data_IF_075655559588
#
_entry.id   IF_075655559588
#
_cell.length_a   1.000
_cell.length_b   1.000
_cell.length_c   1.000
_cell.angle_alpha   90.00
_cell.angle_beta   90.00
_cell.angle_gamma   90.00
#
_symmetry.space_group_name_H-M   'P 1'
#
loop_
_entity.id
_entity.type
_entity.pdbx_description
1 polymer ?
#
# COMPACT_ATOMS: atom_id res chain seq x y z
N UNK A 1 10.14 15.73 8.84
CA UNK A 1 10.16 13.96 8.51
C UNK A 1 8.91 14.06 9.47
N UNK A 2 7.91 13.25 8.53
CA UNK A 2 6.66 12.54 8.61
C UNK A 2 6.72 11.03 9.41
N UNK A 3 6.68 10.47 10.70
CA UNK A 3 6.95 9.28 11.12
C UNK A 3 5.02 8.54 10.70
N UNK A 4 5.22 7.77 10.17
CA UNK A 4 3.71 6.20 10.21
C UNK A 4 3.93 5.37 10.66
N UNK A 5 3.31 4.82 11.46
CA UNK A 5 3.42 3.84 12.11
C UNK A 5 2.84 2.20 11.55
N UNK A 6 3.55 1.53 11.31
CA UNK A 6 2.64 0.15 10.77
C UNK A 6 2.22 -0.55 11.27
N UNK A 7 0.78 -1.07 11.26
CA UNK A 7 -0.16 -1.81 12.23
C UNK A 7 -0.41 -2.83 11.57
N UNK A 8 -0.16 -3.83 12.13
CA UNK A 8 -0.24 -5.48 11.81
C UNK A 8 -1.55 -6.14 12.00
N UNK A 9 -2.26 -5.94 13.47
CA UNK A 9 -3.30 -6.17 13.60
C UNK A 9 -3.84 -5.09 15.15
N UNK A 10 -5.14 -5.28 15.30
CA UNK A 10 -5.28 -4.63 16.46
C UNK A 10 -4.93 -5.08 18.14
N UNK A 11 -4.12 -5.33 18.23
CA UNK A 11 -3.76 -6.28 19.77
C UNK A 11 -2.77 -4.42 20.56
N UNK A 12 -2.58 -3.85 20.09
CA UNK A 12 -1.61 -2.50 20.32
C UNK A 12 -2.47 -1.44 19.77
N UNK A 13 -3.47 -0.45 20.65
CA UNK A 13 -4.14 0.55 20.40
C UNK A 13 -3.30 1.59 20.08
N UNK A 14 -2.10 1.37 19.29
CA UNK A 14 -1.29 2.66 18.32
C UNK A 14 -2.40 4.29 17.67
N UNK A 15 -3.33 3.70 17.29
CA UNK A 15 -4.48 4.95 17.27
C UNK A 15 -4.60 5.67 18.24
N UNK A 16 -4.33 5.62 19.52
CA UNK A 16 -4.69 6.89 20.39
C UNK A 16 -3.22 7.50 20.62
N UNK A 17 -2.09 7.47 19.82
CA UNK A 17 -0.90 7.86 19.84
C UNK A 17 -1.35 8.94 18.81
N UNK A 18 -2.62 9.15 18.36
CA UNK A 18 -2.47 10.50 17.48
C UNK A 18 -1.71 10.76 16.22
N UNK A 19 -0.72 9.65 15.67
CA UNK A 19 -0.11 9.26 14.65
C UNK A 19 -0.60 8.91 13.84
N UNK A 20 -0.35 8.72 12.69
CA UNK A 20 -0.56 8.54 11.09
C UNK A 20 -0.40 7.20 11.27
N UNK A 21 -1.06 5.91 10.56
CA UNK A 21 -0.94 4.49 10.40
C UNK A 21 -1.10 4.33 9.39
N UNK A 22 -0.50 2.85 9.26
CA UNK A 22 -0.10 2.10 7.74
C UNK A 22 -0.67 0.79 8.08
N UNK A 23 -1.62 0.47 7.25
CA UNK A 23 -2.19 -0.81 7.34
C UNK A 23 -2.04 -1.59 5.78
N UNK A 24 -1.96 -2.95 5.44
CA UNK A 24 -1.34 -3.91 4.64
C UNK A 24 -2.87 -3.91 4.32
N UNK A 25 -3.40 -4.05 3.15
CA UNK A 25 -4.85 -4.12 2.04
C UNK A 25 -5.24 -5.60 2.58
N UNK A 26 -4.40 -6.40 2.48
CA UNK A 26 -4.90 -7.70 2.33
C UNK A 26 -4.91 -8.80 3.69
N UNK A 27 -4.58 -7.73 4.82
CA UNK A 27 -5.17 -8.25 6.08
C UNK A 27 -6.21 -7.12 7.12
N UNK A 28 -7.09 -6.45 6.11
CA UNK A 28 -7.56 -5.49 6.71
C UNK A 28 -9.13 -5.32 5.67
N UNK A 29 -10.26 -5.59 6.33
CA UNK A 29 -11.36 -5.26 5.60
C UNK A 29 -12.19 -3.99 5.97
N UNK A 30 -11.67 -3.24 6.97
CA UNK A 30 -12.45 -2.18 7.25
C UNK A 30 -11.48 -1.41 7.97
N UNK A 31 -11.78 0.17 8.17
CA UNK A 31 -10.92 1.43 8.79
C UNK A 31 -11.57 1.56 10.36
N UNK A 32 -11.39 1.63 11.77
CA UNK A 32 -12.10 1.80 12.85
C UNK A 32 -12.19 3.08 13.61
N UNK A 33 -10.68 3.39 13.38
CA UNK A 33 -10.32 4.63 13.47
C UNK A 33 -9.92 6.08 12.83
N UNK A 34 -10.49 7.21 13.33
CA UNK A 34 -9.89 8.75 12.67
C UNK A 34 -8.64 9.59 12.53
N UNK A 35 -7.79 8.45 12.71
CA UNK A 35 -6.39 8.25 12.20
C UNK A 35 -6.32 8.69 10.95
N UNK A 36 -5.05 10.04 10.53
CA UNK A 36 -4.48 9.21 8.88
C UNK A 36 -3.88 8.40 8.68
N UNK A 37 -4.70 7.66 7.90
CA UNK A 37 -4.62 6.11 7.29
C UNK A 37 -4.00 6.31 5.86
N UNK A 38 -2.70 5.07 5.96
CA UNK A 38 -2.33 4.64 4.93
C UNK A 38 -2.13 3.43 4.40
N UNK A 39 -2.45 3.00 3.36
CA UNK A 39 -2.21 1.69 2.97
C UNK A 39 -1.27 0.89 1.81
N UNK A 40 -0.90 0.07 2.97
CA UNK A 40 0.21 -0.48 1.65
C UNK A 40 -0.41 -1.41 0.76
N UNK A 41 -0.22 -1.85 -0.34
CA UNK A 41 -0.94 -2.57 -1.67
C UNK A 41 -0.91 -3.98 -1.34
N UNK A 42 0.80 -4.33 -0.17
CA UNK A 42 1.41 -6.03 -0.44
C UNK A 42 2.06 -6.17 -1.82
N UNK A 43 2.78 -5.67 -1.99
CA UNK A 43 3.11 -6.34 -3.30
C UNK A 43 3.93 -7.90 -3.11
N UNK A 44 4.56 -7.65 -2.07
CA UNK A 44 5.76 -8.63 -1.53
C UNK A 44 4.84 -9.77 -0.96
N UNK A 45 3.98 -9.27 -0.24
CA UNK A 45 3.27 -10.27 -0.01
C UNK A 45 2.87 -11.24 -0.86
N UNK A 46 2.07 -10.62 -2.15
CA UNK A 46 1.30 -10.93 -2.99
C UNK A 46 2.17 -12.41 -3.76
N UNK A 47 3.26 -11.27 -4.58
CA UNK A 47 4.81 -12.31 -5.28
C UNK A 47 5.13 -13.67 -3.70
N UNK A 48 5.48 -13.63 -2.97
CA UNK A 48 6.37 -14.36 -1.91
C UNK A 48 5.08 -15.46 -1.69
N UNK A 49 3.34 -15.17 -2.05
CA UNK A 49 2.72 -16.10 -1.54
C UNK A 49 1.85 -16.77 -2.83
N UNK A 50 2.51 -16.13 -4.15
CA UNK A 50 1.89 -16.63 -4.91
C UNK A 50 0.24 -16.44 -5.35
N UNK A 51 0.17 -15.00 -4.52
CA UNK A 51 -1.51 -14.89 -5.04
C UNK A 51 -1.32 -13.73 -6.23
N UNK A 52 -2.73 -14.54 -7.14
CA UNK A 52 -2.92 -13.25 -8.10
C UNK A 52 -3.60 -12.49 -7.39
N UNK A 53 -3.56 -11.14 -7.82
CA UNK A 53 -3.55 -9.75 -7.81
C UNK A 53 -3.97 -9.25 -8.90
N UNK A 54 -5.28 -8.88 -9.08
CA UNK A 54 -5.93 -8.05 -10.01
C UNK A 54 -5.79 -6.32 -9.31
N UNK A 55 -5.25 -5.56 -10.37
CA UNK A 55 -5.01 -4.20 -10.01
C UNK A 55 -6.85 -3.48 -9.34
N UNK A 56 -7.73 -4.09 -10.11
CA UNK A 56 -8.95 -3.96 -10.21
C UNK A 56 -9.34 -4.08 -8.70
N UNK A 57 -9.05 -5.51 -8.21
CA UNK A 57 -9.38 -5.65 -6.79
C UNK A 57 -8.19 -5.26 -5.70
N UNK A 58 -7.45 -4.42 -6.29
CA UNK A 58 -6.71 -3.71 -5.16
C UNK A 58 -7.62 -1.98 -5.51
N UNK A 59 -8.18 -1.93 -6.62
CA UNK A 59 -9.01 -0.43 -6.42
C UNK A 59 -9.97 -0.35 -5.89
N UNK A 60 -10.67 -1.75 -5.54
CA UNK A 60 -11.82 -1.74 -4.67
C UNK A 60 -11.73 -2.18 -3.20
N UNK A 61 -10.82 -2.71 -2.78
CA UNK A 61 -10.05 -2.75 -1.29
C UNK A 61 -9.97 -1.50 -1.17
N UNK A 62 -9.29 -0.39 -1.92
CA UNK A 62 -8.64 0.81 -1.23
C UNK A 62 -9.80 1.64 -1.14
N UNK A 63 -10.92 1.41 -2.28
CA UNK A 63 -12.28 2.92 -1.90
C UNK A 63 -13.23 1.91 -1.09
N UNK A 64 -13.04 0.54 -0.57
CA UNK A 64 -13.62 -0.08 0.80
C UNK A 64 -13.00 0.52 1.97
N UNK A 65 -11.93 0.62 2.17
CA UNK A 65 -10.88 0.99 3.22
C UNK A 65 -10.99 2.92 3.45
N UNK A 66 -11.16 3.44 2.19
CA UNK A 66 -11.25 4.94 2.92
C UNK A 66 -10.14 6.01 3.17
N UNK A 67 -8.67 5.59 2.97
CA UNK A 67 -8.27 5.72 3.35
C UNK A 67 -7.17 7.10 3.24
N UNK A 68 -6.45 7.85 3.38
CA UNK A 68 -6.05 9.04 2.96
C UNK A 68 -5.05 8.81 1.96
N UNK A 69 -4.36 8.36 1.52
CA UNK A 69 -3.67 7.80 1.20
C UNK A 69 -3.22 6.38 0.95
N UNK A 70 -2.72 6.30 -0.01
CA UNK A 70 -2.55 4.60 -0.98
C UNK A 70 -1.14 4.27 -1.78
N UNK A 71 -0.39 3.16 -1.22
CA UNK A 71 0.82 2.98 -2.19
C UNK A 71 0.58 1.97 -3.29
N UNK A 72 1.30 2.45 -4.42
CA UNK A 72 0.83 1.61 -6.05
C UNK A 72 1.65 0.32 -5.62
N UNK A 73 0.26 -0.83 -6.14
CA UNK A 73 0.80 -2.06 -5.97
C UNK A 73 2.48 -1.97 -7.04
N UNK A 74 3.70 -2.56 -5.82
CA UNK A 74 5.13 -2.56 -6.32
C UNK A 74 5.16 -3.90 -6.89
N UNK A 75 6.32 -4.28 -7.81
CA UNK A 75 6.63 -5.51 -7.92
C UNK A 75 7.97 -5.24 -7.30
N UNK A 76 8.56 -5.64 -6.39
CA UNK A 76 9.94 -5.87 -5.90
C UNK A 76 11.11 -6.13 -7.06
N UNK A 77 12.34 -5.06 -7.71
CA UNK A 77 13.39 -5.31 -8.32
C UNK A 77 14.08 -6.80 -7.37
N UNK A 78 14.72 -7.45 -8.00
CA UNK A 78 16.17 -8.41 -7.46
C UNK A 78 17.36 -7.35 -7.16
N UNK A 79 18.44 -7.36 -5.99
CA UNK A 79 19.30 -6.61 -6.17
C UNK A 79 20.43 -6.52 -7.40
N UNK A 80 20.56 -5.13 -7.88
CA UNK A 80 21.29 -4.61 -8.83
C UNK A 80 19.71 -4.74 -10.25
N UNK A 81 18.96 -5.02 -9.84
CA UNK A 81 17.62 -5.24 -11.32
C UNK A 81 17.37 -3.96 -11.51
N UNK A 82 17.08 -3.71 -12.88
CA UNK A 82 16.16 -2.42 -13.08
C UNK A 82 15.16 -2.80 -12.53
N UNK A 83 14.59 -1.43 -11.91
CA UNK A 83 13.13 -0.95 -11.77
C UNK A 83 11.64 -1.23 -12.39
N UNK A 84 11.12 -2.30 -12.33
CA UNK A 84 9.94 -3.02 -13.13
C UNK A 84 9.15 -1.96 -13.76
N UNK A 85 9.09 -1.53 -15.16
CA UNK A 85 7.89 -0.79 -16.07
C UNK A 85 6.77 -0.81 -15.12
N UNK A 86 6.25 -2.22 -15.24
CA UNK A 86 4.99 -2.70 -14.39
C UNK A 86 4.37 -1.52 -13.20
N UNK A 87 5.86 -1.12 -12.51
CA UNK A 87 5.59 -0.35 -11.19
C UNK A 87 4.60 1.46 -11.94
N UNK A 88 5.44 2.09 -12.79
CA UNK A 88 4.82 3.15 -13.49
C UNK A 88 3.48 2.58 -13.64
N UNK A 89 3.44 1.24 -14.48
CA UNK A 89 1.82 1.52 -15.51
C UNK A 89 0.70 0.65 -14.13
N UNK A 90 1.05 0.10 -13.04
CA UNK A 90 0.07 -0.03 -11.69
C UNK A 90 -0.03 1.60 -11.44
N UNK A 91 1.07 2.49 -10.74
CA UNK A 91 1.09 3.37 -10.18
C UNK A 91 -0.19 4.09 -10.97
N UNK A 92 0.26 4.58 -12.68
CA UNK A 92 -0.67 5.37 -13.46
C UNK A 92 -2.20 4.70 -13.45
N UNK A 93 -2.40 3.59 -13.39
CA UNK A 93 -3.66 2.95 -13.23
C UNK A 93 -4.34 3.09 -12.04
N UNK A 94 -4.19 2.86 -10.79
CA UNK A 94 -4.71 3.03 -9.64
C UNK A 94 -4.27 4.82 -9.35
N UNK A 95 -3.96 5.69 -9.86
CA UNK A 95 -3.80 6.70 -9.69
C UNK A 95 -5.10 7.71 -10.81
N UNK A 96 -5.26 6.93 -11.77
CA UNK A 96 -6.62 7.40 -12.73
C UNK A 96 -7.70 7.34 -11.93
N UNK A 97 -7.63 6.22 -11.03
CA UNK A 97 -8.75 5.82 -10.31
C UNK A 97 -9.27 6.03 -9.10
N UNK A 98 -8.39 6.43 -7.90
CA UNK A 98 -8.58 7.16 -7.19
C UNK A 98 -8.16 8.38 -6.68
N UNK A 99 -8.27 9.04 -7.59
CA UNK A 99 -8.25 10.67 -7.34
C UNK A 99 -7.36 10.94 -6.58
N UNK A 100 -5.72 10.98 -7.08
CA UNK A 100 -4.55 11.25 -6.77
C UNK A 100 -4.22 10.96 -5.26
N UNK A 101 -4.82 10.28 -4.75
CA UNK A 101 -4.12 9.67 -3.18
C UNK A 101 -3.12 8.64 -3.32
N UNK A 102 -2.83 8.14 -4.46
CA UNK A 102 -1.95 7.09 -4.52
C UNK A 102 -0.51 7.87 -4.82
N UNK A 103 0.19 6.95 -3.69
CA UNK A 103 1.78 7.07 -3.39
C UNK A 103 2.52 6.33 -4.46
N UNK A 104 3.76 6.65 -5.71
CA UNK A 104 4.07 5.83 -6.37
C UNK A 104 5.55 4.58 -5.61
N UNK A 105 5.43 3.57 -5.93
CA UNK A 105 6.25 2.76 -5.23
C UNK A 105 7.45 2.56 -6.17
N UNK A 106 8.58 2.51 -5.96
CA UNK A 106 9.67 1.95 -6.82
C UNK A 106 11.09 1.41 -6.38
N UNK A 107 11.49 0.01 -6.31
CA UNK A 107 12.49 -0.58 -5.65
C UNK A 107 13.23 -0.06 -6.48
N UNK A 108 14.58 0.89 -6.36
CA UNK A 108 15.77 0.88 -6.61
C UNK A 108 17.48 0.92 -5.83
N UNK A 109 17.84 -0.27 -6.29
CA UNK A 109 18.75 -0.49 -5.40
C UNK A 109 19.95 0.03 -5.86
N UNK A 110 21.02 0.70 -5.40
CA UNK A 110 22.28 1.08 -5.72
C UNK A 110 23.30 0.15 -4.72
N UNK A 111 23.83 -0.90 -5.03
CA UNK A 111 24.63 -1.86 -4.65
C UNK A 111 26.02 -2.15 -4.99
#
# INVERSE_FOLDING_TARGET
MKIILGMPDLKVPVWEFNTPLMINQLNWDSVSWSNETWVDSGGYQIMVKGISVNLDNVVEKYKILNANYYMSLDIPSSPCGKPSDLNFKHFEYLYSRLEKKVIPVVHAYDV
#
